data_IF_416041055982
#
_entry.id   IF_416041055982
#
_cell.length_a   1.000
_cell.length_b   1.000
_cell.length_c   1.000
_cell.angle_alpha   90.00
_cell.angle_beta   90.00
_cell.angle_gamma   90.00
#
_symmetry.space_group_name_H-M   'P 1'
#
loop_
_entity.id
_entity.type
_entity.pdbx_description
1 polymer ?
#
# COMPACT_ATOMS: atom_id res chain seq x y z
N UNK A 1 -0.57 -5.40 1.80
CA UNK A 1 -1.11 -5.36 3.02
C UNK A 1 0.10 -5.43 4.00
N UNK A 2 0.21 -5.34 5.09
CA UNK A 2 1.54 -4.87 5.62
C UNK A 2 1.75 -6.27 5.98
N UNK A 3 2.87 -6.89 6.20
CA UNK A 3 3.03 -8.43 6.07
C UNK A 3 3.98 -8.26 7.59
N UNK A 4 3.16 -9.57 7.80
CA UNK A 4 2.81 -10.49 8.84
C UNK A 4 4.46 -10.62 9.72
N UNK A 5 5.53 -10.74 8.65
CA UNK A 5 7.25 -11.07 8.96
C UNK A 5 7.52 -9.67 9.57
N UNK A 6 6.86 -8.42 8.69
CA UNK A 6 6.99 -6.97 9.58
C UNK A 6 6.87 -7.11 10.93
N UNK A 7 6.05 -7.26 11.32
CA UNK A 7 5.31 -7.14 12.87
C UNK A 7 6.00 -8.11 13.42
N UNK A 8 6.33 -9.10 13.34
CA UNK A 8 7.38 -10.96 14.17
C UNK A 8 9.25 -9.74 13.81
N UNK A 9 9.36 -9.42 13.09
CA UNK A 9 10.84 -8.85 13.25
C UNK A 9 10.75 -7.40 14.12
N UNK A 10 9.50 -6.53 14.04
CA UNK A 10 9.82 -5.62 15.13
C UNK A 10 9.82 -5.90 16.31
N UNK A 11 8.58 -7.14 16.94
CA UNK A 11 8.58 -7.69 18.33
C UNK A 11 10.00 -8.49 18.56
N UNK A 12 10.39 -8.97 17.95
CA UNK A 12 12.00 -9.50 18.05
C UNK A 12 13.13 -8.63 18.59
N UNK A 13 13.02 -7.57 17.40
CA UNK A 13 13.65 -6.48 17.98
C UNK A 13 13.86 -5.97 19.08
N UNK A 14 12.42 -5.69 19.34
CA UNK A 14 12.10 -5.06 20.29
C UNK A 14 12.31 -5.96 21.94
N UNK A 15 12.41 -7.26 21.46
CA UNK A 15 12.86 -8.22 22.80
C UNK A 15 14.32 -7.46 23.37
N UNK A 16 14.96 -7.31 21.84
CA UNK A 16 16.66 -7.49 22.29
C UNK A 16 16.76 -6.35 22.91
N UNK A 17 16.34 -5.26 22.75
CA UNK A 17 16.37 -4.11 22.78
C UNK A 17 16.14 -3.42 24.20
N UNK A 18 15.21 -4.49 25.30
CA UNK A 18 15.13 -4.04 26.40
C UNK A 18 15.83 -4.30 27.82
N UNK A 19 16.24 -4.03 27.71
CA UNK A 19 17.85 -4.29 29.44
C UNK A 19 16.86 -4.37 30.40
N UNK A 20 17.03 -5.21 31.30
CA UNK A 20 16.32 -5.65 32.42
C UNK A 20 16.05 -4.23 33.59
N UNK A 21 17.55 -3.53 33.14
CA UNK A 21 17.09 -2.28 34.00
C UNK A 21 16.71 -1.21 33.75
N UNK A 22 15.72 -0.99 32.28
CA UNK A 22 15.00 0.29 31.68
C UNK A 22 13.33 -0.29 32.04
N UNK A 23 13.29 -1.25 32.32
CA UNK A 23 11.75 -1.11 33.32
C UNK A 23 11.33 -0.14 34.26
N UNK A 24 12.15 0.27 34.52
CA UNK A 24 11.59 1.54 35.63
C UNK A 24 11.62 3.05 34.67
N UNK A 25 12.43 3.20 33.06
CA UNK A 25 12.35 4.28 32.58
C UNK A 25 11.36 3.93 31.42
N UNK A 26 10.09 4.42 31.89
CA UNK A 26 9.08 3.98 30.58
C UNK A 26 9.23 5.21 29.27
N UNK A 27 9.49 6.59 29.55
CA UNK A 27 10.10 7.56 28.56
C UNK A 27 10.68 7.69 28.04
N UNK A 28 11.99 7.27 28.30
CA UNK A 28 13.07 6.47 27.74
C UNK A 28 13.18 5.32 26.64
N UNK A 29 12.49 4.37 26.80
CA UNK A 29 11.92 3.46 25.87
C UNK A 29 10.69 3.39 25.00
N UNK A 30 9.59 4.12 25.46
CA UNK A 30 8.84 5.00 24.40
C UNK A 30 9.63 5.66 23.50
N UNK A 31 10.61 6.07 23.45
CA UNK A 31 11.14 7.23 22.50
C UNK A 31 12.00 6.61 21.98
N UNK A 32 12.74 5.86 22.01
CA UNK A 32 13.65 4.58 21.80
C UNK A 32 12.53 3.25 20.67
N UNK A 33 11.43 2.99 21.11
CA UNK A 33 10.51 2.25 20.43
C UNK A 33 9.76 3.14 19.51
N UNK A 34 9.46 4.57 19.38
CA UNK A 34 9.08 5.61 18.36
C UNK A 34 10.02 5.34 17.21
N UNK A 35 11.51 5.71 17.71
CA UNK A 35 12.50 5.54 16.56
C UNK A 35 12.89 4.22 15.62
N UNK A 36 12.98 3.58 16.10
CA UNK A 36 12.96 1.95 15.31
C UNK A 36 12.09 1.63 14.56
N UNK A 37 10.29 2.34 15.24
CA UNK A 37 9.29 2.12 14.09
C UNK A 37 9.62 2.80 13.48
N UNK A 38 9.72 4.29 13.19
CA UNK A 38 10.03 5.00 12.27
C UNK A 38 10.94 4.79 11.19
N UNK A 39 12.32 3.95 11.74
CA UNK A 39 13.29 3.66 11.23
C UNK A 39 12.65 2.41 10.49
N UNK A 40 11.85 1.15 11.14
CA UNK A 40 11.54 0.19 10.12
C UNK A 40 10.36 0.57 9.06
N UNK A 41 9.31 1.03 9.34
CA UNK A 41 8.55 1.46 8.65
C UNK A 41 8.82 2.61 7.37
N UNK A 42 10.21 3.70 7.73
CA UNK A 42 11.20 4.09 6.56
C UNK A 42 11.69 3.25 5.24
N UNK A 43 12.02 1.81 5.98
CA UNK A 43 12.26 0.91 5.31
C UNK A 43 11.76 -0.23 4.34
N UNK A 44 10.56 0.19 4.41
CA UNK A 44 9.22 -0.18 3.73
C UNK A 44 9.24 0.70 2.87
N UNK A 45 8.50 -0.35 1.46
CA UNK A 45 8.35 0.79 0.49
C UNK A 45 6.28 1.07 0.65
N UNK A 46 6.53 2.33 1.37
CA UNK A 46 5.32 2.30 2.22
C UNK A 46 5.16 4.05 1.11
N UNK A 47 3.69 3.59 0.31
CA UNK A 47 3.20 5.07 -0.21
C UNK A 47 2.29 5.57 0.71
N UNK A 48 2.08 6.87 0.59
CA UNK A 48 1.24 7.72 1.82
C UNK A 48 0.21 7.60 1.77
N UNK A 49 -1.15 7.70 2.25
CA UNK A 49 -2.13 6.92 2.06
C UNK A 49 -3.04 7.89 1.21
N UNK A 50 -2.52 9.43 0.97
CA UNK A 50 -2.85 10.22 -0.29
C UNK A 50 -2.79 9.52 -1.83
N UNK A 51 -1.41 8.98 -1.28
CA UNK A 51 -0.59 8.69 -2.93
C UNK A 51 -1.39 7.36 -3.37
N UNK A 52 -1.50 6.62 -2.36
CA UNK A 52 -2.56 5.36 -2.55
C UNK A 52 -4.04 5.77 -3.29
N UNK A 53 -4.63 6.79 -3.03
CA UNK A 53 -6.08 7.37 -3.05
C UNK A 53 -6.60 7.45 -4.31
N UNK A 54 -5.03 8.72 -4.59
CA UNK A 54 -4.83 9.11 -6.10
C UNK A 54 -4.47 7.60 -6.87
N UNK A 55 -3.58 6.92 -6.62
CA UNK A 55 -3.44 6.14 -7.90
C UNK A 55 -4.92 5.34 -7.93
N UNK A 56 -5.35 5.26 -7.02
CA UNK A 56 -6.53 4.21 -6.89
C UNK A 56 -8.11 5.39 -8.00
N UNK A 57 -7.88 6.20 -7.89
CA UNK A 57 -8.81 7.04 -8.32
C UNK A 57 -8.30 7.00 -9.87
N UNK A 58 -6.65 7.18 -10.68
CA UNK A 58 -6.48 6.66 -11.46
C UNK A 58 -7.03 5.29 -12.34
N UNK A 59 -6.48 4.68 -11.48
CA UNK A 59 -7.11 2.87 -11.89
C UNK A 59 -8.40 2.96 -12.13
N UNK A 60 -9.48 3.84 -11.73
CA UNK A 60 -11.06 3.55 -11.86
C UNK A 60 -11.32 4.51 -13.03
N UNK A 61 -10.68 5.50 -13.43
CA UNK A 61 -10.47 6.03 -14.02
C UNK A 61 -10.23 5.44 -15.77
N UNK A 62 -9.29 4.74 -15.76
CA UNK A 62 -8.58 4.12 -16.53
C UNK A 62 -9.22 2.49 -16.59
N UNK A 63 -9.90 2.01 -16.01
CA UNK A 63 -10.48 0.93 -16.29
C UNK A 63 -12.40 1.57 -17.04
N UNK A 64 -12.80 2.72 -16.12
CA UNK A 64 -13.97 3.26 -17.11
C UNK A 64 -13.85 3.97 -18.61
N UNK A 65 -12.80 4.07 -18.94
CA UNK A 65 -12.38 4.55 -20.06
C UNK A 65 -12.04 3.10 -21.04
N UNK A 66 -11.26 2.05 -20.71
CA UNK A 66 -11.06 1.11 -21.73
C UNK A 66 -12.52 0.18 -21.18
N UNK A 67 -13.70 0.49 -20.37
CA UNK A 67 -14.71 -0.10 -20.78
C UNK A 67 -15.59 1.10 -21.70
N UNK A 68 -14.96 1.98 -22.26
CA UNK A 68 -16.10 2.54 -22.96
C UNK A 68 -15.09 2.32 -24.40
N UNK A 69 -14.22 2.44 -24.57
CA UNK A 69 -13.28 2.14 -25.77
C UNK A 69 -13.64 0.20 -26.07
N UNK A 70 -13.94 -0.43 -25.09
CA UNK A 70 -14.29 -1.75 -25.51
C UNK A 70 -15.62 -1.91 -25.91
N UNK A 71 -16.35 -1.05 -25.41
CA UNK A 71 -18.30 -1.01 -26.05
C UNK A 71 -17.83 -0.20 -27.43
N UNK A 72 -17.38 0.99 -27.59
CA UNK A 72 -17.58 1.54 -28.97
C UNK A 72 -16.57 0.40 -30.09
N UNK A 73 -15.57 -0.24 -29.33
CA UNK A 73 -15.24 -1.48 -30.73
C UNK A 73 -15.86 -2.54 -31.02
N UNK A 74 -16.73 -3.12 -29.95
CA UNK A 74 -18.28 -3.79 -29.84
C UNK A 74 -19.11 -3.14 -31.54
N UNK A 75 -19.24 -1.77 -31.09
CA UNK A 75 -20.38 -1.66 -31.61
C UNK A 75 -20.24 -1.17 -33.11
N UNK A 76 -19.03 -0.99 -33.46
CA UNK A 76 -17.66 -0.44 -34.65
C UNK A 76 -17.68 -1.81 -35.30
N UNK A 77 -17.29 -3.44 -35.16
CA UNK A 77 -17.54 -4.49 -35.10
C UNK A 77 -19.24 -5.28 -35.29
N UNK A 78 -20.06 -4.50 -34.85
CA UNK A 78 -21.51 -5.11 -35.05
C UNK A 78 -21.53 -4.05 -36.33
N UNK A 79 -21.26 -3.13 -36.55
CA UNK A 79 -21.57 -2.37 -38.02
C UNK A 79 -21.09 -2.88 -38.87
N UNK A 80 -19.99 -3.09 -38.84
CA UNK A 80 -18.90 -3.61 -40.05
C UNK A 80 -19.28 -5.42 -40.28
N UNK A 81 -20.00 -5.66 -39.24
CA UNK A 81 -20.56 -7.29 -39.84
C UNK A 81 -22.05 -7.20 -40.32
N UNK A 82 -22.83 -5.70 -40.22
CA UNK A 82 -23.93 -5.76 -41.06
C UNK A 82 -23.99 -4.44 -42.32
N UNK A 83 -23.00 -4.44 -42.42
CA UNK A 83 -22.70 -3.77 -44.42
C UNK A 83 -23.33 -5.16 -45.52
N UNK A 84 -24.40 -4.82 -45.87
CA UNK A 84 -24.85 -5.44 -46.79
C UNK A 84 -23.75 -5.20 -47.78
N UNK A 85 -23.49 -6.15 -49.14
CA UNK A 85 -22.72 -6.22 -50.66
C UNK A 85 -23.88 -4.91 -51.08
#
# INVERSE_FOLDING_TARGET
>A
MIDAKIIDDLANKMSQIIPPELKNKHAEMQQQFKQLLQAQLGKMDLVTREEFDIQTKVLQKTRAQLQQMEKQLAELELSQQNKPD
#
